data_IF_371747305641
#
_entry.id   IF_371747305641
#
_cell.length_a   1.000
_cell.length_b   1.000
_cell.length_c   1.000
_cell.angle_alpha   90.00
_cell.angle_beta   90.00
_cell.angle_gamma   90.00
#
_symmetry.space_group_name_H-M   'P 1'
#
loop_
_entity.id
_entity.type
_entity.pdbx_description
1 polymer ?
#
# COMPACT_ATOMS: atom_id res chain seq x y z
N UNK A 1 -28.30 61.32 3.24
CA UNK A 1 -27.75 60.01 2.42
C UNK A 1 -28.28 58.80 3.25
N UNK A 2 -28.79 58.21 2.45
CA UNK A 2 -29.73 57.05 2.51
C UNK A 2 -29.04 56.19 3.24
N UNK A 3 -29.23 55.38 4.11
CA UNK A 3 -28.68 53.97 4.75
C UNK A 3 -29.30 52.99 4.25
N UNK A 4 -28.53 52.39 3.45
CA UNK A 4 -29.15 50.99 2.71
C UNK A 4 -29.00 49.95 3.84
N UNK A 5 -29.84 49.98 4.67
CA UNK A 5 -29.91 48.51 5.74
C UNK A 5 -30.14 47.55 5.02
N UNK A 6 -29.01 46.74 4.79
CA UNK A 6 -28.24 45.37 4.34
C UNK A 6 -29.44 44.52 5.28
N UNK A 7 -30.40 43.79 4.74
CA UNK A 7 -30.98 42.88 5.59
C UNK A 7 -30.45 41.82 5.28
N UNK A 8 -30.65 41.06 6.84
CA UNK A 8 -29.99 39.85 7.47
C UNK A 8 -29.81 38.79 5.92
N UNK A 9 -28.89 38.38 5.53
CA UNK A 9 -29.01 37.06 4.60
C UNK A 9 -29.47 36.06 5.53
N UNK A 10 -30.22 35.67 5.20
CA UNK A 10 -31.27 34.53 5.78
C UNK A 10 -30.38 33.46 5.42
N UNK A 11 -30.03 32.76 7.01
CA UNK A 11 -29.01 31.88 7.16
C UNK A 11 -29.94 29.80 7.32
N UNK A 12 -30.74 30.09 6.97
CA UNK A 12 -31.94 28.54 6.63
C UNK A 12 -30.98 28.11 5.80
N UNK A 13 -30.66 26.85 6.08
CA UNK A 13 -30.02 26.22 4.84
C UNK A 13 -31.25 25.68 3.67
N UNK A 14 -31.13 25.33 2.77
CA UNK A 14 -32.11 24.85 1.56
C UNK A 14 -32.32 23.56 1.58
N UNK A 15 -33.38 23.01 1.87
CA UNK A 15 -33.30 21.42 1.32
C UNK A 15 -32.69 20.99 0.37
N UNK A 16 -32.28 20.40 0.41
CA UNK A 16 -31.53 19.21 -0.58
C UNK A 16 -32.39 18.02 -1.20
N UNK A 17 -32.97 17.65 -2.48
CA UNK A 17 -33.30 16.75 -3.06
C UNK A 17 -32.41 15.42 -2.76
N UNK A 18 -33.20 14.42 -2.79
CA UNK A 18 -32.72 12.78 -2.64
C UNK A 18 -31.73 12.55 -3.37
N UNK A 19 -32.50 13.45 -4.94
CA UNK A 19 -31.46 12.96 -6.42
C UNK A 19 -30.16 14.05 -6.07
N UNK A 20 -30.09 15.07 -5.43
CA UNK A 20 -29.07 15.71 -5.31
C UNK A 20 -28.26 15.40 -4.10
N UNK A 21 -28.97 15.15 -3.26
CA UNK A 21 -28.41 14.13 -2.29
C UNK A 21 -27.37 12.21 -2.34
N UNK A 22 -27.56 12.07 -3.97
CA UNK A 22 -27.14 10.71 -4.07
C UNK A 22 -26.07 11.17 -5.19
N UNK A 23 -26.25 12.25 -5.88
CA UNK A 23 -25.16 12.65 -6.99
C UNK A 23 -23.50 12.71 -6.85
N UNK A 24 -23.07 12.26 -5.45
CA UNK A 24 -22.05 12.22 -5.17
C UNK A 24 -20.69 13.57 -5.31
N UNK A 25 -19.77 14.00 -5.11
CA UNK A 25 -19.09 14.94 -5.35
C UNK A 25 -18.03 13.59 -6.35
N UNK A 26 -17.69 14.00 -7.07
CA UNK A 26 -16.37 13.70 -8.03
C UNK A 26 -15.18 13.54 -6.84
N UNK A 27 -14.64 12.45 -6.41
CA UNK A 27 -13.57 12.15 -5.96
C UNK A 27 -12.49 12.21 -6.98
N UNK A 28 -11.37 12.77 -7.13
CA UNK A 28 -9.99 12.79 -7.30
C UNK A 28 -10.26 11.01 -7.24
N UNK A 29 -8.82 10.22 -8.51
CA UNK A 29 -9.55 9.33 -8.86
C UNK A 29 -8.40 8.79 -7.31
N UNK A 30 -8.39 8.01 -6.86
CA UNK A 30 -7.73 7.52 -5.85
C UNK A 30 -6.42 7.11 -6.55
N UNK A 31 -5.42 7.91 -6.26
CA UNK A 31 -3.89 7.70 -6.28
C UNK A 31 -3.25 6.26 -5.58
N UNK A 32 -3.24 4.88 -6.39
CA UNK A 32 -2.99 3.79 -6.06
C UNK A 32 -1.67 4.46 -5.69
N UNK A 33 -0.67 4.35 -4.63
CA UNK A 33 0.61 4.30 -4.27
C UNK A 33 1.52 3.33 -5.14
N UNK A 34 2.40 3.44 -5.66
CA UNK A 34 3.19 2.50 -6.70
C UNK A 34 3.93 1.31 -5.51
N UNK A 35 4.16 0.13 -5.25
CA UNK A 35 4.64 -0.35 -4.13
C UNK A 35 5.80 0.26 -4.33
N UNK A 36 6.83 -0.03 -3.41
CA UNK A 36 8.12 -0.18 -2.94
C UNK A 36 9.35 -0.92 -3.58
N UNK A 37 9.90 -0.31 -4.55
CA UNK A 37 10.59 -1.18 -5.56
C UNK A 37 11.80 -2.32 -4.50
N UNK A 38 11.83 -1.77 -2.83
CA UNK A 38 12.72 -2.43 -2.64
C UNK A 38 12.15 -3.58 -1.74
N UNK A 39 11.25 -3.83 -1.86
CA UNK A 39 9.84 -4.36 -0.97
C UNK A 39 9.15 -5.24 -2.11
N UNK A 40 9.49 -4.96 -3.77
CA UNK A 40 8.77 -5.71 -4.37
C UNK A 40 8.79 -7.61 -4.87
N UNK A 41 10.53 -7.39 -4.56
CA UNK A 41 10.96 -9.08 -4.29
C UNK A 41 10.70 -9.55 -3.28
N UNK A 42 10.51 -8.55 -2.04
CA UNK A 42 9.72 -9.51 -0.46
C UNK A 42 8.64 -10.27 -0.90
N UNK A 43 8.87 -11.69 -0.86
CA UNK A 43 7.62 -12.36 -0.63
C UNK A 43 6.83 -12.17 0.45
N UNK A 44 5.42 -11.20 -0.06
CA UNK A 44 4.49 -10.97 1.21
C UNK A 44 3.94 -11.87 2.07
N UNK A 45 4.21 -13.01 1.52
CA UNK A 45 3.46 -14.05 2.46
C UNK A 45 4.53 -15.01 2.47
N UNK A 46 5.41 -15.45 3.78
CA UNK A 46 6.24 -16.26 4.22
C UNK A 46 5.27 -17.87 3.87
N UNK A 47 5.59 -18.30 3.18
CA UNK A 47 5.01 -19.86 2.23
C UNK A 47 5.29 -21.20 2.80
N UNK A 48 5.33 -22.31 3.13
CA UNK A 48 6.17 -23.32 3.59
C UNK A 48 7.12 -23.78 2.59
N UNK A 49 6.86 -23.67 1.28
CA UNK A 49 7.11 -23.89 0.23
C UNK A 49 8.89 -23.25 0.28
N UNK A 50 8.66 -21.56 0.04
CA UNK A 50 9.46 -20.74 -0.05
C UNK A 50 10.67 -21.00 1.26
N UNK A 51 9.94 -21.12 2.51
CA UNK A 51 11.00 -21.82 3.67
C UNK A 51 11.87 -23.34 3.16
N UNK A 52 11.17 -23.69 2.41
CA UNK A 52 11.36 -25.12 2.47
C UNK A 52 12.33 -25.04 1.07
N UNK A 53 13.01 -24.33 0.35
CA UNK A 53 13.65 -23.63 -0.71
C UNK A 53 15.26 -23.29 -0.17
N UNK A 54 14.63 -22.13 1.14
CA UNK A 54 15.45 -21.79 1.29
C UNK A 54 16.48 -22.06 2.13
N UNK A 55 15.97 -23.59 2.94
CA UNK A 55 16.80 -24.85 3.64
C UNK A 55 17.56 -25.25 2.90
N UNK A 56 17.24 -25.70 1.69
CA UNK A 56 17.31 -26.74 0.87
C UNK A 56 18.99 -25.85 0.58
N UNK A 57 18.71 -24.58 -0.18
CA UNK A 57 20.01 -23.78 -0.41
C UNK A 57 21.11 -23.75 0.25
N UNK A 58 20.58 -23.20 2.20
CA UNK A 58 21.38 -23.45 3.08
C UNK A 58 22.31 -25.18 3.08
N UNK A 59 21.37 -25.85 3.25
CA UNK A 59 22.38 -27.36 3.11
C UNK A 59 23.23 -27.34 2.01
N UNK A 60 22.67 -26.90 0.91
CA UNK A 60 24.14 -27.33 -0.54
C UNK A 60 24.73 -26.20 -0.61
N UNK A 61 24.71 -25.16 0.34
CA UNK A 61 26.15 -24.25 0.83
C UNK A 61 27.27 -24.87 1.71
N UNK A 62 26.27 -25.28 2.56
CA UNK A 62 26.78 -26.17 3.99
C UNK A 62 28.05 -27.51 3.11
N UNK A 63 27.08 -28.34 2.66
CA UNK A 63 27.78 -29.27 1.82
C UNK A 63 28.95 -28.67 1.05
N UNK A 64 29.23 -27.74 0.25
CA UNK A 64 30.05 -27.32 -0.55
C UNK A 64 31.04 -26.93 0.34
N UNK A 65 30.73 -26.06 0.98
CA UNK A 65 31.84 -25.01 2.19
C UNK A 65 32.72 -26.50 3.16
N UNK A 66 31.58 -27.54 3.41
CA UNK A 66 32.74 -28.71 4.23
C UNK A 66 33.47 -29.38 2.51
N UNK A 67 32.93 -29.63 1.62
CA UNK A 67 33.91 -30.50 0.58
C UNK A 67 35.00 -29.35 0.23
N UNK A 68 34.94 -28.51 0.29
CA UNK A 68 36.22 -27.03 0.20
C UNK A 68 37.32 -27.47 1.35
N UNK A 69 36.78 -27.35 2.59
CA UNK A 69 37.63 -27.25 3.84
C UNK A 69 38.03 -28.81 4.08
N UNK A 70 37.73 -29.89 3.96
CA UNK A 70 38.01 -31.40 3.11
C UNK A 70 39.13 -31.41 2.69
N UNK A 71 38.72 -30.85 1.68
CA UNK A 71 39.58 -30.90 0.37
C UNK A 71 41.16 -30.04 0.55
N UNK A 72 40.81 -28.67 1.19
CA UNK A 72 42.13 -28.26 2.06
C UNK A 72 42.58 -28.75 2.93
N UNK A 73 42.47 -29.63 3.63
CA UNK A 73 42.92 -30.25 4.99
C UNK A 73 43.53 -31.54 4.42
N UNK A 74 43.62 -31.89 2.66
CA UNK A 74 44.18 -33.21 2.72
C UNK A 74 45.30 -33.00 1.53
#
# INVERSE_FOLDING_TARGET
MKHSQAKPADKTPRPISSEQAQQGKPAPDPVLEQPDPDTEAVDKVITPTSIKQQEDQARAIERRLHDVDEKARR
#
